data_IF_463290066194
#
_entry.id   IF_463290066194
#
_cell.length_a   1.000
_cell.length_b   1.000
_cell.length_c   1.000
_cell.angle_alpha   90.00
_cell.angle_beta   90.00
_cell.angle_gamma   90.00
#
_symmetry.space_group_name_H-M   'P 1'
#
loop_
_entity.id
_entity.type
_entity.pdbx_description
1 polymer ?
#
# COMPACT_ATOMS: atom_id res chain seq x y z
N UNK A 1 -8.13 -1.58 43.51
CA UNK A 1 -8.03 -1.29 42.28
C UNK A 1 -7.44 -1.97 41.20
N UNK A 2 -7.92 -2.70 40.05
CA UNK A 2 -7.00 -3.73 39.16
C UNK A 2 -6.77 -3.02 38.26
N UNK A 3 -5.59 -3.81 38.22
CA UNK A 3 -4.92 -2.86 36.59
C UNK A 3 -5.32 -3.98 35.50
N UNK A 4 -6.04 -3.66 34.33
CA UNK A 4 -6.58 -4.08 33.25
C UNK A 4 -5.59 -4.03 31.91
N UNK A 5 -5.07 -4.90 31.66
CA UNK A 5 -3.99 -5.13 30.77
C UNK A 5 -4.64 -4.93 29.14
N UNK A 6 -3.96 -4.46 28.53
CA UNK A 6 -4.54 -3.84 27.01
C UNK A 6 -3.53 -3.56 26.44
N UNK A 7 -3.05 -3.94 25.03
CA UNK A 7 -2.71 -3.61 23.66
C UNK A 7 -2.75 -2.56 23.39
N UNK A 8 -2.58 -0.99 22.82
CA UNK A 8 -2.83 -0.81 21.78
C UNK A 8 -3.33 -1.27 20.23
N UNK A 9 -4.36 -1.42 19.42
CA UNK A 9 -3.72 -2.04 18.68
C UNK A 9 -2.58 -1.83 17.43
N UNK A 10 -2.18 -2.25 16.89
CA UNK A 10 -0.96 -1.02 15.59
C UNK A 10 -2.11 -1.62 14.30
N UNK A 11 -2.37 -0.46 13.48
CA UNK A 11 -3.02 -0.38 12.62
C UNK A 11 -1.81 -1.05 11.18
N UNK A 12 -2.55 -2.26 11.03
CA UNK A 12 -1.84 -2.75 9.94
C UNK A 12 -1.10 -2.00 8.64
N UNK A 13 0.15 -1.95 8.30
CA UNK A 13 0.41 -1.14 7.09
C UNK A 13 -0.27 -1.81 5.75
N UNK A 14 -1.44 -0.44 5.20
CA UNK A 14 -2.01 -0.83 3.96
C UNK A 14 -1.35 -1.22 3.52
N UNK A 15 -1.99 -2.37 2.73
CA UNK A 15 -1.06 -3.06 0.70
C UNK A 15 -1.24 -1.97 0.11
N UNK A 16 -0.72 -1.22 -0.30
CA UNK A 16 -0.82 -0.88 -1.50
C UNK A 16 -0.26 -1.02 -2.77
N UNK A 17 -1.30 -2.15 -3.80
CA UNK A 17 -0.79 -2.61 -4.88
C UNK A 17 -0.43 -2.14 -5.59
N UNK A 18 -0.91 -0.88 -6.05
CA UNK A 18 -0.30 -0.41 -7.43
C UNK A 18 1.18 0.62 -6.71
N UNK A 19 1.38 0.65 -5.84
CA UNK A 19 2.21 1.37 -5.07
C UNK A 19 3.65 1.36 -5.95
N UNK A 20 4.34 -0.17 -6.20
CA UNK A 20 5.65 -0.09 -6.86
C UNK A 20 5.44 0.63 -8.08
N UNK A 21 4.14 0.66 -9.01
CA UNK A 21 4.09 1.18 -10.37
C UNK A 21 4.30 2.31 -10.52
N UNK A 22 3.62 2.87 -9.27
CA UNK A 22 3.77 4.25 -8.75
C UNK A 22 4.93 4.91 -9.04
N UNK A 23 5.52 4.34 -8.50
CA UNK A 23 6.99 5.03 -7.67
C UNK A 23 7.64 4.51 -8.94
N UNK A 24 7.42 3.64 -10.35
CA UNK A 24 8.54 3.78 -11.16
C UNK A 24 7.98 4.91 -12.13
N UNK A 25 7.00 5.26 -11.98
CA UNK A 25 6.27 6.05 -12.97
C UNK A 25 6.98 7.41 -12.66
N UNK A 26 6.61 7.54 -11.27
CA UNK A 26 7.31 8.81 -10.52
C UNK A 26 8.51 9.18 -10.64
N UNK A 27 9.50 8.08 -10.67
CA UNK A 27 10.57 7.91 -11.14
C UNK A 27 11.42 8.54 -12.60
N UNK A 28 10.63 7.97 -13.56
CA UNK A 28 10.77 8.00 -14.70
C UNK A 28 9.97 9.84 -15.01
N UNK A 29 9.33 10.53 -14.30
CA UNK A 29 9.41 11.73 -14.25
C UNK A 29 10.15 12.40 -13.32
N UNK A 30 11.11 12.28 -12.58
CA UNK A 30 11.90 13.12 -11.66
C UNK A 30 13.00 12.94 -13.17
N UNK A 31 13.44 12.08 -14.10
CA UNK A 31 14.44 12.16 -15.06
C UNK A 31 14.10 12.02 -16.18
N UNK A 32 13.14 12.82 -16.37
CA UNK A 32 12.35 13.45 -18.14
C UNK A 32 11.80 14.69 -17.79
N UNK A 33 11.49 15.39 -16.34
CA UNK A 33 10.57 16.25 -16.40
C UNK A 33 9.08 16.34 -16.71
N UNK A 34 8.39 15.02 -18.16
CA UNK A 34 7.29 15.61 -18.43
C UNK A 34 6.55 14.56 -18.94
N UNK A 35 5.11 14.24 -19.12
CA UNK A 35 4.48 13.20 -19.91
C UNK A 35 4.40 13.82 -21.32
N UNK A 36 4.43 14.97 -21.58
CA UNK A 36 4.34 15.54 -23.36
C UNK A 36 5.43 14.92 -24.13
N UNK A 37 6.47 14.26 -23.86
CA UNK A 37 7.88 13.75 -24.39
C UNK A 37 7.09 12.72 -25.27
N UNK A 38 6.45 12.96 -26.42
CA UNK A 38 6.05 12.19 -27.42
C UNK A 38 6.25 11.99 -28.60
N UNK A 39 7.51 11.26 -28.18
CA UNK A 39 8.11 10.56 -29.28
C UNK A 39 8.65 9.10 -28.75
N UNK A 40 8.02 8.16 -29.74
CA UNK A 40 8.26 6.75 -28.98
C UNK A 40 9.56 6.38 -29.41
N UNK A 41 10.16 6.36 -27.70
CA UNK A 41 11.51 5.95 -28.30
C UNK A 41 11.92 5.61 -26.48
N UNK A 42 13.26 5.80 -26.47
CA UNK A 42 14.09 5.25 -25.03
C UNK A 42 13.89 5.76 -23.75
N UNK A 43 13.71 6.78 -23.87
CA UNK A 43 13.68 7.57 -22.29
C UNK A 43 11.59 8.43 -22.18
N UNK A 44 10.96 7.61 -22.43
CA UNK A 44 9.41 7.94 -22.58
C UNK A 44 8.96 7.18 -21.03
N UNK A 45 7.97 7.88 -20.44
CA UNK A 45 7.32 7.44 -19.39
C UNK A 45 5.95 6.33 -19.38
N UNK A 46 5.26 6.52 -20.65
CA UNK A 46 4.11 6.30 -21.16
C UNK A 46 4.43 4.16 -21.01
N UNK A 47 5.23 3.57 -21.00
CA UNK A 47 5.32 2.38 -20.58
C UNK A 47 4.87 1.88 -19.30
N UNK A 48 5.47 3.11 -18.08
CA UNK A 48 5.60 3.14 -16.86
C UNK A 48 3.82 2.93 -16.40
N UNK A 49 3.61 4.56 -17.20
CA UNK A 49 1.81 4.80 -17.30
C UNK A 49 0.85 3.49 -17.61
N UNK A 50 0.72 2.71 -18.40
CA UNK A 50 0.57 1.76 -19.16
C UNK A 50 0.20 0.81 -17.66
N UNK A 51 1.31 0.30 -17.43
CA UNK A 51 1.86 -1.12 -16.16
C UNK A 51 0.96 -0.43 -14.83
N UNK A 52 0.76 0.89 -14.72
CA UNK A 52 0.24 1.08 -13.91
C UNK A 52 -1.62 1.83 -13.56
N UNK A 53 -1.37 1.91 -14.92
CA UNK A 53 -3.01 1.60 -15.64
C UNK A 53 -4.15 0.53 -15.40
N UNK A 54 -2.60 -0.60 -15.66
CA UNK A 54 -3.68 -1.82 -15.85
C UNK A 54 -3.35 -2.26 -14.42
N UNK A 55 -2.71 -2.09 -13.19
CA UNK A 55 -2.47 -2.43 -12.02
C UNK A 55 -3.73 -1.67 -11.35
N UNK A 56 -4.49 -0.16 -11.70
CA UNK A 56 -5.20 0.83 -11.23
C UNK A 56 -7.12 -0.12 -11.90
N UNK A 57 -6.72 -0.75 -13.01
CA UNK A 57 -8.03 -1.64 -13.76
C UNK A 57 -8.53 -2.40 -12.69
N UNK A 58 -7.57 -3.13 -12.29
CA UNK A 58 -7.74 -4.47 -11.23
C UNK A 58 -8.42 -4.07 -10.15
N UNK A 59 -9.53 -4.66 -9.84
CA UNK A 59 -10.28 -4.50 -8.37
C UNK A 59 -9.74 -5.02 -7.03
N UNK A 60 -9.12 -4.14 -6.55
CA UNK A 60 -8.34 -4.34 -5.37
C UNK A 60 -9.61 -5.31 -4.42
N UNK A 61 -9.13 -6.51 -4.08
CA UNK A 61 -10.05 -7.54 -2.65
C UNK A 61 -9.28 -6.80 -1.30
N UNK A 62 -9.94 -5.94 -1.05
CA UNK A 62 -9.68 -5.40 0.68
C UNK A 62 -9.70 -7.42 1.71
N UNK A 63 -8.46 -7.94 1.97
CA UNK A 63 -8.70 -8.66 2.68
C UNK A 63 -9.17 -8.08 4.09
N UNK A 64 -10.31 -8.47 4.24
CA UNK A 64 -10.53 -8.52 6.39
C UNK A 64 -9.29 -9.20 6.55
N UNK A 65 -8.05 -8.45 7.42
CA UNK A 65 -7.23 -8.73 8.28
C UNK A 65 -8.01 -10.02 9.04
N UNK A 66 -7.83 -11.08 10.01
CA UNK A 66 -8.21 -11.81 11.14
C UNK A 66 -8.10 -10.58 12.21
N UNK A 67 -8.77 -10.37 12.99
CA UNK A 67 -8.77 -8.93 14.09
C UNK A 67 -7.68 -9.98 15.45
N UNK A 68 -6.76 -9.87 15.47
CA UNK A 68 -6.01 -10.27 16.40
C UNK A 68 -6.77 -10.46 18.00
N UNK A 69 -7.10 -11.61 18.79
CA UNK A 69 -7.65 -11.85 19.77
C UNK A 69 -7.00 -11.59 21.33
N UNK A 70 -5.79 -11.05 20.76
CA UNK A 70 -4.66 -10.44 22.13
C UNK A 70 -4.91 -9.86 23.35
N UNK A 71 -6.36 -9.29 22.85
CA UNK A 71 -6.56 -7.85 23.87
C UNK A 71 -7.84 -8.79 24.79
N UNK A 72 -8.49 -9.87 24.01
CA UNK A 72 -9.59 -11.13 24.73
C UNK A 72 -8.70 -11.85 25.38
N UNK A 73 -7.36 -12.28 25.60
CA UNK A 73 -6.40 -12.99 26.04
C UNK A 73 -5.90 -12.10 27.41
N UNK A 74 -5.49 -11.05 27.20
CA UNK A 74 -4.94 -10.07 28.17
C UNK A 74 -6.12 -9.80 29.31
N UNK A 75 -7.47 -9.71 28.34
CA UNK A 75 -8.32 -9.04 29.95
C UNK A 75 -8.68 -10.43 30.84
N UNK A 76 -8.38 -11.82 30.12
CA UNK A 76 -8.59 -12.94 31.30
C UNK A 76 -7.03 -13.31 32.01
N UNK A 77 -5.97 -13.06 32.19
CA UNK A 77 -4.50 -12.86 32.75
C UNK A 77 -5.64 -12.18 34.34
N UNK A 78 -5.88 -12.95 35.02
CA UNK A 78 -5.74 -12.53 36.66
C UNK A 78 -4.38 -12.93 37.03
N UNK A 79 -4.35 -12.32 38.08
CA UNK A 79 -3.21 -12.15 39.03
C UNK A 79 -3.18 -13.50 40.53
#
# INVERSE_FOLDING_TARGET
MGFRYRVRPTKQAAQTPCAAQLTTLLACFATTGDLRAGVEGTQGCAAAAKNLHLCMAQPYKKGSGATPSINYLLSKVRR
#
